data_IF_769477669295
#
_entry.id   IF_769477669295
#
_cell.length_a   1.000
_cell.length_b   1.000
_cell.length_c   1.000
_cell.angle_alpha   90.00
_cell.angle_beta   90.00
_cell.angle_gamma   90.00
#
_symmetry.space_group_name_H-M   'P 1'
#
loop_
_entity.id
_entity.type
_entity.pdbx_description
1 polymer ?
#
# COMPACT_ATOMS: atom_id res chain seq x y z
N UNK A 1 -13.39 -23.16 -11.91
CA UNK A 1 -12.39 -22.35 -11.10
C UNK A 1 -12.87 -23.28 -9.52
N UNK A 2 -12.03 -23.86 -8.57
CA UNK A 2 -12.23 -24.66 -7.72
C UNK A 2 -12.75 -23.88 -6.65
N UNK A 3 -13.59 -24.44 -5.62
CA UNK A 3 -13.69 -23.58 -4.61
C UNK A 3 -12.99 -23.32 -3.20
N UNK A 4 -12.06 -23.63 -3.39
CA UNK A 4 -10.51 -23.52 -2.84
C UNK A 4 -9.46 -22.12 -3.20
N UNK A 5 -9.35 -21.95 -4.96
CA UNK A 5 -8.64 -21.45 -5.07
C UNK A 5 -9.35 -19.72 -5.05
N UNK A 6 -11.02 -19.48 -5.08
CA UNK A 6 -11.49 -18.41 -4.76
C UNK A 6 -11.88 -18.17 -2.90
N UNK A 7 -11.93 -19.05 -1.90
CA UNK A 7 -11.31 -18.82 -0.43
C UNK A 7 -10.07 -18.27 -0.32
N UNK A 8 -9.01 -18.31 -1.03
CA UNK A 8 -7.47 -17.92 -0.76
C UNK A 8 -7.41 -16.56 -1.64
N UNK A 9 -8.20 -16.52 -2.87
CA UNK A 9 -8.31 -14.48 -3.54
C UNK A 9 -9.22 -14.08 -2.73
N UNK A 10 -10.15 -14.26 -1.95
CA UNK A 10 -11.18 -13.83 -1.27
C UNK A 10 -10.21 -13.36 0.20
N UNK A 11 -9.38 -13.85 0.26
CA UNK A 11 -8.52 -14.05 2.31
C UNK A 11 -7.57 -12.83 1.96
N UNK A 12 -6.82 -12.51 0.74
CA UNK A 12 -5.52 -11.94 1.07
C UNK A 12 -6.18 -10.38 0.71
N UNK A 13 -7.01 -10.02 0.79
CA UNK A 13 -7.20 -9.10 0.22
C UNK A 13 -7.78 -8.29 1.48
N UNK A 14 -8.49 -8.97 2.90
CA UNK A 14 -8.66 -9.40 4.01
C UNK A 14 -7.62 -8.66 4.98
N UNK A 15 -6.59 -9.80 4.92
CA UNK A 15 -5.57 -9.23 5.50
C UNK A 15 -4.78 -7.68 5.28
N UNK A 16 -4.76 -7.25 4.15
CA UNK A 16 -4.51 -6.15 3.92
C UNK A 16 -5.23 -4.96 4.59
N UNK A 17 -6.45 -5.53 4.44
CA UNK A 17 -7.86 -4.17 5.10
C UNK A 17 -7.48 -4.31 6.84
N UNK A 18 -7.10 -5.49 7.37
CA UNK A 18 -6.89 -6.15 8.71
C UNK A 18 -5.51 -5.49 9.39
N UNK A 19 -4.49 -5.47 8.75
CA UNK A 19 -3.15 -4.91 8.54
C UNK A 19 -3.24 -3.37 8.83
N UNK A 20 -3.78 -2.99 7.77
CA UNK A 20 -4.09 -1.57 8.08
C UNK A 20 -4.68 -0.61 8.99
N UNK A 21 -5.63 -1.67 9.31
CA UNK A 21 -6.62 -0.98 10.43
C UNK A 21 -5.85 -1.26 11.98
N UNK A 22 -4.92 -2.26 11.85
CA UNK A 22 -4.28 -2.61 12.85
C UNK A 22 -3.21 -1.57 13.41
N UNK A 23 -2.45 -1.10 12.17
CA UNK A 23 -2.09 0.25 12.30
C UNK A 23 -2.37 1.60 12.65
N UNK A 24 -3.63 1.73 12.24
CA UNK A 24 -4.26 3.04 12.77
C UNK A 24 -4.29 2.54 14.45
N UNK A 25 -5.09 1.72 14.85
CA UNK A 25 -5.43 1.83 16.11
C UNK A 25 -4.05 1.72 16.45
N UNK A 26 -2.92 0.75 16.27
CA UNK A 26 -1.73 1.22 16.88
C UNK A 26 -1.16 2.53 17.12
N UNK A 27 -1.14 3.41 16.47
CA UNK A 27 -1.07 4.65 15.79
C UNK A 27 -2.05 5.17 16.60
N UNK A 28 -3.08 5.53 16.61
CA UNK A 28 -4.04 6.12 17.98
C UNK A 28 -3.85 5.83 19.79
N UNK A 29 -3.02 4.61 19.73
CA UNK A 29 -2.79 3.83 20.83
C UNK A 29 -1.94 4.92 21.52
N UNK A 30 -0.89 4.70 20.74
CA UNK A 30 0.66 5.21 20.54
C UNK A 30 0.37 7.11 20.69
N UNK A 31 -0.22 7.44 19.77
CA UNK A 31 -0.86 8.88 20.30
C UNK A 31 -1.10 8.97 21.87
N UNK A 32 -2.02 8.13 22.19
CA UNK A 32 -3.02 8.65 23.55
C UNK A 32 -1.36 8.57 24.68
N UNK A 33 -0.01 7.88 24.42
CA UNK A 33 0.68 7.98 25.03
C UNK A 33 1.33 6.64 25.60
N UNK A 34 0.43 5.54 25.31
CA UNK A 34 0.86 3.83 25.89
C UNK A 34 1.85 3.87 24.72
N UNK A 35 3.09 3.39 25.95
CA UNK A 35 4.68 2.89 25.08
C UNK A 35 4.48 2.94 23.06
N UNK A 36 4.72 4.73 23.03
CA UNK A 36 4.57 5.32 22.04
C UNK A 36 5.62 4.71 21.32
N UNK A 37 6.86 4.43 21.23
CA UNK A 37 7.69 4.30 20.45
C UNK A 37 7.96 2.12 20.25
N UNK A 38 7.06 1.77 21.59
CA UNK A 38 6.88 -0.05 20.10
C UNK A 38 5.96 -0.28 19.47
N UNK A 39 4.58 1.02 20.14
CA UNK A 39 3.46 0.87 19.11
C UNK A 39 3.65 1.03 17.85
N UNK A 40 4.53 2.60 18.02
CA UNK A 40 5.03 2.96 16.21
C UNK A 40 5.92 2.01 15.07
N UNK A 41 6.76 1.53 16.07
CA UNK A 41 7.49 0.19 15.32
C UNK A 41 6.64 -0.49 15.09
N UNK A 42 5.68 -1.29 16.05
CA UNK A 42 4.90 -1.98 15.07
C UNK A 42 4.02 -1.53 14.19
N UNK A 43 3.33 -1.09 14.47
CA UNK A 43 2.83 0.14 13.11
C UNK A 43 3.50 -0.21 11.78
N UNK A 44 4.63 0.36 11.75
CA UNK A 44 5.38 -0.03 10.65
C UNK A 44 5.34 -1.48 10.45
N UNK A 45 5.93 -2.60 11.13
CA UNK A 45 5.62 -3.33 10.63
C UNK A 45 4.39 -4.26 10.06
N UNK A 46 3.48 -3.98 11.05
CA UNK A 46 1.86 -4.26 9.98
C UNK A 46 1.86 -3.73 8.56
N UNK A 47 1.95 -2.37 8.30
CA UNK A 47 2.09 -1.50 7.28
C UNK A 47 2.83 -2.56 6.55
N UNK A 48 4.40 -2.85 6.88
CA UNK A 48 5.21 -3.50 5.72
C UNK A 48 4.56 -4.96 5.67
N UNK A 49 4.31 -5.87 6.10
CA UNK A 49 2.86 -6.52 6.16
C UNK A 49 2.51 -6.31 5.10
N UNK A 50 1.29 -5.36 4.98
CA UNK A 50 0.41 -4.95 4.71
C UNK A 50 0.78 -4.67 2.88
N UNK A 51 2.22 -4.05 2.87
CA UNK A 51 2.44 -3.90 1.32
C UNK A 51 3.25 -5.16 0.78
N UNK A 52 3.70 -5.61 1.23
CA UNK A 52 4.16 -7.05 0.73
C UNK A 52 3.25 -7.89 0.50
N UNK A 53 1.87 -7.62 0.84
CA UNK A 53 0.83 -8.78 0.54
C UNK A 53 -0.11 -8.05 -0.91
N UNK A 54 0.00 -6.59 -0.63
CA UNK A 54 -0.70 -5.82 -1.66
C UNK A 54 -0.34 -6.07 -2.95
N UNK A 55 1.59 -5.98 -2.84
CA UNK A 55 2.20 -5.97 -4.09
C UNK A 55 2.61 -7.89 -4.51
N UNK A 56 2.31 -8.38 -3.83
CA UNK A 56 2.01 -10.15 -4.48
C UNK A 56 0.81 -9.99 -5.24
N UNK A 57 -0.31 -9.55 -4.53
CA UNK A 57 -1.77 -9.76 -4.94
C UNK A 57 -1.49 -8.86 -6.78
N UNK A 58 -1.03 -8.05 -6.09
CA UNK A 58 -0.77 -6.99 -7.97
C UNK A 58 -0.21 -7.37 -9.09
N UNK A 59 0.93 -8.40 -8.40
CA UNK A 59 1.75 -9.37 -9.20
C UNK A 59 0.85 -10.09 -10.02
N UNK A 60 0.34 -10.92 -8.99
CA UNK A 60 -0.76 -12.00 -9.71
C UNK A 60 -2.12 -11.37 -10.79
N UNK A 61 -2.57 -10.18 -10.25
CA UNK A 61 -3.71 -9.43 -11.47
C UNK A 61 -2.66 -9.31 -12.68
N UNK A 62 -1.54 -8.72 -12.47
CA UNK A 62 -0.36 -8.26 -14.16
C UNK A 62 -0.61 -9.42 -14.36
N UNK A 63 0.08 -10.93 -14.47
CA UNK A 63 0.25 -12.28 -15.06
C UNK A 63 -0.77 -12.86 -15.71
N UNK A 64 -2.21 -12.61 -15.13
CA UNK A 64 -3.86 -13.02 -15.32
C UNK A 64 -3.91 -12.37 -16.46
N UNK A 65 -3.62 -10.72 -16.91
CA UNK A 65 -3.46 -9.96 -17.79
C UNK A 65 -2.68 -10.23 -19.20
N UNK A 66 -1.31 -10.55 -18.81
CA UNK A 66 -0.37 -10.99 -19.40
C UNK A 66 -0.56 -12.01 -20.37
N UNK A 67 -1.13 -13.22 -19.19
CA UNK A 67 -1.31 -14.94 -19.78
C UNK A 67 -2.69 -14.78 -21.18
N UNK A 68 -3.88 -13.53 -20.10
CA UNK A 68 -4.49 -13.12 -21.61
C UNK A 68 -4.46 -12.49 -22.56
N UNK A 69 -2.99 -12.29 -23.01
CA UNK A 69 -2.70 -11.18 -24.04
C UNK A 69 -1.44 -11.35 -24.76
N UNK A 70 -1.29 -12.31 -24.64
CA UNK A 70 -0.18 -12.96 -25.69
C UNK A 70 0.46 -14.13 -25.34
N UNK A 71 0.41 -14.94 -26.46
CA UNK A 71 0.78 -16.11 -26.52
C UNK A 71 2.16 -16.03 -27.35
N UNK A 72 3.53 -15.70 -26.28
CA UNK A 72 4.87 -15.65 -27.30
C UNK A 72 5.68 -14.46 -27.03
N UNK A 73 6.74 -14.97 -26.09
CA UNK A 73 8.09 -14.45 -25.92
C UNK A 73 8.35 -12.79 -25.80
N UNK A 74 8.13 -12.27 -24.73
CA UNK A 74 9.29 -11.50 -24.27
C UNK A 74 9.94 -11.48 -23.04
N UNK A 75 10.77 -12.66 -23.10
CA UNK A 75 11.51 -12.97 -22.15
C UNK A 75 12.64 -11.94 -22.32
N UNK A 76 12.87 -10.65 -21.97
CA UNK A 76 14.08 -9.74 -22.21
C UNK A 76 14.48 -10.23 -20.13
N UNK A 77 16.08 -10.38 -20.60
CA UNK A 77 16.84 -11.20 -19.14
C UNK A 77 16.82 -9.64 -18.06
N UNK A 78 16.46 -8.24 -18.39
CA UNK A 78 16.40 -7.13 -17.68
C UNK A 78 15.53 -7.30 -16.63
N UNK A 79 14.06 -7.64 -17.49
CA UNK A 79 13.28 -7.60 -16.38
C UNK A 79 12.31 -8.02 -15.09
N UNK A 80 13.60 -8.57 -14.31
CA UNK A 80 13.56 -9.27 -12.84
C UNK A 80 13.10 -8.17 -12.30
N UNK A 81 13.63 -6.56 -12.33
CA UNK A 81 13.14 -5.60 -11.63
C UNK A 81 11.86 -4.87 -11.86
N UNK A 82 11.21 -5.31 -12.82
CA UNK A 82 10.32 -4.83 -12.97
C UNK A 82 9.02 -5.44 -12.91
N UNK A 83 9.15 -6.86 -11.77
CA UNK A 83 8.49 -8.06 -11.49
C UNK A 83 7.83 -7.74 -10.16
N UNK A 84 9.10 -6.81 -8.92
CA UNK A 84 8.91 -6.87 -7.79
C UNK A 84 8.48 -5.18 -8.33
N UNK A 85 7.13 -5.07 -7.51
CA UNK A 85 6.21 -3.92 -7.28
C UNK A 85 7.01 -3.10 -6.23
N UNK A 86 7.19 -1.95 -6.42
CA UNK A 86 7.90 -1.14 -5.55
C UNK A 86 7.18 -1.19 -3.89
N UNK A 87 5.66 -1.46 -4.18
CA UNK A 87 5.07 -2.07 -2.52
C UNK A 87 5.93 -3.27 -2.09
N UNK A 88 6.12 -4.58 -2.65
CA UNK A 88 7.18 -5.18 -1.91
C UNK A 88 8.39 -4.81 -1.23
N UNK A 89 9.41 -3.94 -1.84
CA UNK A 89 10.69 -3.16 -1.69
C UNK A 89 10.22 -1.94 0.05
N UNK A 90 9.17 -1.39 -0.41
CA UNK A 90 9.11 -0.55 0.57
C UNK A 90 8.23 -1.09 2.19
N UNK A 91 7.72 -2.43 1.90
CA UNK A 91 7.11 -3.52 3.04
C UNK A 91 8.08 -3.95 3.72
N UNK A 92 9.24 -4.81 2.54
CA UNK A 92 10.31 -5.13 3.51
C UNK A 92 11.02 -4.50 3.96
N UNK A 93 11.39 -3.12 3.52
CA UNK A 93 11.62 -2.50 4.35
C UNK A 93 11.62 -1.52 5.62
N UNK A 94 10.26 -1.49 5.61
CA UNK A 94 9.15 -1.21 6.57
C UNK A 94 9.62 -2.17 7.78
N UNK A 95 9.45 -3.60 7.28
CA UNK A 95 9.47 -4.42 8.44
C UNK A 95 10.51 -4.63 9.09
N UNK A 96 11.77 -4.54 8.29
CA UNK A 96 13.39 -4.73 8.97
C UNK A 96 13.44 -3.29 9.88
N UNK A 97 13.32 -2.23 9.11
CA UNK A 97 13.18 -0.96 10.05
C UNK A 97 12.90 -0.73 10.85
N UNK A 98 10.83 -1.48 10.77
CA UNK A 98 10.02 -1.50 12.44
C UNK A 98 11.04 -3.02 13.39
N UNK A 99 11.40 -3.96 12.54
CA UNK A 99 11.87 -4.53 13.57
C UNK A 99 13.53 -3.82 14.50
N UNK A 100 14.19 -3.11 13.74
CA UNK A 100 15.76 -2.55 14.05
C UNK A 100 15.42 -1.61 15.31
N UNK A 101 14.24 -0.78 14.96
CA UNK A 101 13.57 0.00 15.98
C UNK A 101 13.24 -0.81 17.09
N UNK A 102 12.29 -1.43 17.58
CA UNK A 102 11.82 -2.27 18.69
C UNK A 102 13.43 -3.35 18.87
N UNK A 103 14.66 -3.33 18.52
CA UNK A 103 15.79 -3.14 19.40
C UNK A 103 16.25 -2.23 19.84
N UNK A 104 15.63 -0.63 20.04
CA UNK A 104 16.33 -0.06 20.39
C UNK A 104 17.64 0.83 19.60
N UNK A 105 17.60 0.02 18.14
CA UNK A 105 18.63 0.98 17.22
C UNK A 105 17.80 2.62 16.72
N UNK A 106 18.61 3.53 17.30
CA UNK A 106 18.02 4.96 17.01
C UNK A 106 16.87 4.96 16.43
N UNK A 107 15.34 4.81 17.00
CA UNK A 107 14.47 4.31 17.02
C UNK A 107 13.68 5.75 15.86
N UNK A 108 14.08 6.96 16.02
CA UNK A 108 14.01 8.23 15.49
C UNK A 108 14.43 8.31 14.62
N UNK A 109 15.38 8.00 13.61
CA UNK A 109 15.80 8.28 12.61
C UNK A 109 15.39 6.86 11.71
N UNK A 110 15.48 5.95 12.39
CA UNK A 110 15.12 4.60 11.92
C UNK A 110 13.32 4.79 11.10
N UNK A 111 12.67 5.04 11.88
CA UNK A 111 11.40 5.03 11.54
C UNK A 111 11.00 6.36 10.61
N UNK A 112 11.90 7.61 10.77
CA UNK A 112 11.88 8.72 9.84
C UNK A 112 12.45 8.49 8.50
N UNK A 113 13.46 7.54 8.70
CA UNK A 113 13.50 7.29 7.08
C UNK A 113 12.42 6.14 6.80
N UNK A 114 12.09 4.85 7.34
CA UNK A 114 10.81 4.07 7.24
C UNK A 114 9.53 4.94 6.38
N UNK A 115 9.37 6.39 6.96
CA UNK A 115 8.27 6.92 6.97
C UNK A 115 8.56 8.42 5.36
N UNK A 116 9.25 8.21 4.86
CA UNK A 116 10.42 8.46 3.95
C UNK A 116 9.76 7.58 3.26
N UNK A 117 10.32 5.90 3.49
CA UNK A 117 10.36 5.40 2.16
C UNK A 117 8.66 4.73 1.64
N UNK A 118 8.04 4.69 2.70
CA UNK A 118 6.77 4.50 2.49
C UNK A 118 5.83 5.67 1.77
N UNK A 119 6.52 6.67 2.06
CA UNK A 119 5.81 8.07 1.61
C UNK A 119 6.28 8.23 -0.27
N UNK A 120 7.09 7.28 -0.21
CA UNK A 120 7.60 7.10 -2.07
C UNK A 120 7.23 5.95 -2.55
N UNK A 121 6.63 5.60 -1.73
CA UNK A 121 5.94 4.32 -2.15
C UNK A 121 4.15 4.21 -2.87
N UNK A 122 4.29 5.38 -1.54
CA UNK A 122 2.77 5.55 -2.22
C UNK A 122 2.28 6.64 -3.19
N UNK A 123 3.40 7.42 -3.46
CA UNK A 123 3.72 8.60 -4.78
C UNK A 123 3.95 7.85 -6.44
N UNK A 124 4.86 6.40 -5.93
CA UNK A 124 4.56 5.52 -7.14
C UNK A 124 3.54 4.48 -7.53
N UNK A 125 2.82 4.12 -6.44
CA UNK A 125 1.48 3.69 -6.30
C UNK A 125 0.67 4.56 -7.33
N UNK A 126 0.56 5.88 -6.60
CA UNK A 126 -0.51 7.05 -7.53
C UNK A 126 -0.20 6.85 -9.04
N UNK A 127 1.05 7.04 -9.15
CA UNK A 127 1.62 7.30 -10.67
C UNK A 127 1.25 5.65 -11.36
N UNK A 128 1.07 4.63 -11.08
CA UNK A 128 1.19 3.12 -11.49
C UNK A 128 -0.65 3.26 -11.98
N UNK A 129 -1.21 3.71 -11.16
CA UNK A 129 -3.21 3.53 -10.58
C UNK A 129 -3.17 5.04 -11.86
N UNK A 130 -2.87 6.00 -12.33
CA UNK A 130 -2.93 6.77 -12.83
C UNK A 130 -2.89 6.17 -14.21
N UNK A 131 -1.86 5.20 -15.05
CA UNK A 131 -1.66 5.22 -15.93
C UNK A 131 -2.03 4.12 -16.54
N UNK A 132 -2.99 3.02 -15.37
CA UNK A 132 -3.85 2.48 -15.70
C UNK A 132 -5.40 2.84 -15.98
N UNK A 133 -5.72 3.75 -14.97
CA UNK A 133 -6.91 4.43 -15.52
C UNK A 133 -6.96 5.17 -16.95
N UNK A 134 -6.04 6.26 -17.06
CA UNK A 134 -5.82 6.53 -18.37
C UNK A 134 -5.76 5.62 -19.50
N UNK A 135 -4.94 4.70 -19.24
CA UNK A 135 -5.20 3.41 -20.38
C UNK A 135 -6.70 2.92 -20.85
N UNK A 136 -7.65 2.53 -19.34
CA UNK A 136 -8.95 1.91 -19.56
C UNK A 136 -9.77 3.50 -20.63
N UNK A 137 -9.57 4.48 -20.32
CA UNK A 137 -10.18 5.84 -21.08
C UNK A 137 -10.24 5.43 -22.51
N UNK A 138 -9.50 4.97 -23.00
CA UNK A 138 -8.94 4.32 -24.29
C UNK A 138 -9.84 3.54 -24.81
N UNK A 139 -10.14 2.55 -24.10
CA UNK A 139 -11.29 1.13 -24.89
C UNK A 139 -12.63 1.94 -25.27
N UNK A 140 -12.81 1.57 -26.44
CA UNK A 140 -14.51 2.24 -27.04
C UNK A 140 -15.31 2.05 -26.40
N UNK A 141 -15.50 1.08 -25.73
CA UNK A 141 -16.56 -0.10 -24.75
C UNK A 141 -16.97 0.87 -22.96
N UNK A 142 -17.04 2.54 -23.58
CA UNK A 142 -17.63 2.91 -21.61
C UNK A 142 -19.14 3.38 -21.45
N UNK A 143 -19.90 2.00 -21.18
CA UNK A 143 -20.96 2.27 -20.18
C UNK A 143 -21.22 3.64 -19.25
N UNK A 144 -22.07 3.90 -18.91
CA UNK A 144 -22.29 5.35 -17.90
C UNK A 144 -21.96 4.46 -16.37
N UNK A 145 -21.48 3.64 -16.48
CA UNK A 145 -21.18 3.42 -15.39
C UNK A 145 -20.00 3.53 -14.86
N UNK A 146 -18.98 3.65 -15.97
CA UNK A 146 -17.34 3.23 -16.28
C UNK A 146 -17.40 4.50 -15.51
N UNK A 147 -18.20 5.76 -15.53
CA UNK A 147 -17.62 6.92 -15.93
C UNK A 147 -17.98 7.62 -13.89
N UNK A 148 -18.94 7.21 -13.26
CA UNK A 148 -19.06 7.56 -11.62
C UNK A 148 -17.28 6.78 -11.31
N UNK A 149 -17.23 5.47 -11.84
CA UNK A 149 -15.89 4.84 -11.16
C UNK A 149 -14.70 5.24 -11.41
N UNK A 150 -14.86 6.20 -12.65
CA UNK A 150 -13.62 6.85 -13.14
C UNK A 150 -13.57 7.92 -12.06
N UNK A 151 -14.25 8.43 -11.98
CA UNK A 151 -14.42 9.80 -10.90
C UNK A 151 -14.08 9.63 -9.37
N UNK A 152 -14.34 8.47 -9.21
CA UNK A 152 -14.17 8.08 -7.79
C UNK A 152 -12.59 7.90 -8.06
N UNK A 153 -12.19 6.33 -9.15
CA UNK A 153 -10.83 6.33 -9.36
C UNK A 153 -9.35 7.48 -8.92
N UNK A 154 -10.27 8.79 -10.16
CA UNK A 154 -9.50 10.13 -10.20
C UNK A 154 -8.83 10.31 -8.65
N UNK A 155 -10.43 10.59 -7.62
CA UNK A 155 -10.46 11.19 -6.20
C UNK A 155 -9.28 10.22 -5.76
N UNK A 156 -8.98 8.95 -5.12
CA UNK A 156 -8.35 8.07 -4.81
C UNK A 156 -6.78 7.92 -4.81
N UNK A 157 -6.59 8.33 -6.27
CA UNK A 157 -5.41 8.56 -6.84
C UNK A 157 -4.84 9.91 -5.33
N UNK A 158 -5.18 10.89 -5.92
CA UNK A 158 -5.32 12.35 -5.40
C UNK A 158 -4.70 12.58 -3.73
N UNK A 159 -5.73 11.48 -3.25
CA UNK A 159 -5.50 11.36 -1.96
C UNK A 159 -4.16 10.72 -1.60
N UNK A 160 -3.62 9.64 -2.02
CA UNK A 160 -2.82 9.00 -2.26
C UNK A 160 -1.31 9.35 -2.51
N UNK A 161 -1.48 10.55 -3.35
CA UNK A 161 -0.09 12.20 -3.46
C UNK A 161 0.03 12.51 -2.17
N UNK A 162 -1.35 12.95 -1.79
CA UNK A 162 -1.35 13.43 -0.65
C UNK A 162 -0.86 13.16 0.92
N UNK A 163 -1.20 11.66 0.62
CA UNK A 163 -0.61 11.25 1.76
C UNK A 163 0.83 10.73 1.79
N UNK A 164 1.41 10.56 0.45
CA UNK A 164 2.68 10.41 0.06
C UNK A 164 3.65 11.84 0.04
N UNK A 165 3.33 12.43 -0.22
CA UNK A 165 4.12 13.95 0.08
C UNK A 165 3.62 14.39 1.45
N UNK A 166 2.49 14.16 2.75
CA UNK A 166 2.81 14.46 4.31
C UNK A 166 3.57 13.31 4.57
N UNK A 167 3.81 12.24 4.45
CA UNK A 167 4.62 11.14 4.94
C UNK A 167 6.00 11.60 4.87
N UNK A 168 6.66 11.62 3.93
CA UNK A 168 7.64 12.45 3.45
C UNK A 168 8.28 13.61 4.51
N UNK A 169 7.15 14.33 4.60
CA UNK A 169 7.53 15.78 5.23
C UNK A 169 7.28 15.41 6.55
N UNK A 170 6.55 14.60 7.43
CA UNK A 170 6.72 14.06 8.43
C UNK A 170 7.74 13.20 9.13
N UNK A 171 8.53 12.58 7.87
CA UNK A 171 9.23 11.80 8.12
C UNK A 171 11.19 12.94 8.34
N UNK A 172 10.51 13.35 7.50
CA UNK A 172 11.84 14.58 7.27
C UNK A 172 11.91 15.19 8.70
N UNK A 173 10.51 16.27 9.29
CA UNK A 173 10.68 16.68 10.43
C UNK A 173 10.99 16.08 11.67
N UNK A 174 11.18 14.40 11.73
CA UNK A 174 11.17 13.28 12.32
C UNK A 174 12.25 13.29 12.69
N UNK A 175 13.45 13.43 11.28
CA UNK A 175 14.81 13.06 11.48
C UNK A 175 15.80 13.72 12.21
N UNK A 176 14.89 15.60 11.71
CA UNK A 176 15.18 16.82 12.40
C UNK A 176 15.05 16.88 13.90
N UNK A 177 14.07 15.78 14.17
CA UNK A 177 13.93 15.69 15.91
C UNK A 177 13.20 16.79 15.97
N UNK A 178 12.24 17.47 15.50
CA UNK A 178 11.05 17.88 15.91
C UNK A 178 9.68 16.89 15.94
N UNK A 179 9.43 17.16 17.30
CA UNK A 179 8.35 15.94 18.09
C UNK A 179 8.02 14.87 16.93
N UNK A 180 9.69 13.92 17.58
CA UNK A 180 9.52 12.77 16.66
C UNK A 180 8.52 11.59 16.49
N UNK A 181 8.18 11.43 17.61
CA UNK A 181 7.06 9.93 18.01
C UNK A 181 6.17 10.61 17.74
N UNK A 182 5.28 11.99 18.05
CA UNK A 182 4.12 12.38 17.77
C UNK A 182 3.96 12.46 16.06
N UNK A 183 5.10 13.05 15.16
CA UNK A 183 4.83 13.38 13.82
C UNK A 183 5.36 11.82 13.20
N UNK A 184 6.16 10.74 13.58
CA UNK A 184 5.59 9.37 13.09
C UNK A 184 4.65 8.98 13.28
N UNK A 185 3.89 8.92 14.81
CA UNK A 185 2.59 8.26 14.71
C UNK A 185 1.54 8.87 13.94
N UNK A 186 1.56 10.08 13.59
CA UNK A 186 0.44 10.50 12.96
C UNK A 186 0.85 9.77 11.49
N UNK A 187 1.99 10.04 10.90
CA UNK A 187 2.60 9.45 9.42
C UNK A 187 1.79 8.25 9.15
N UNK A 188 2.67 7.25 10.41
CA UNK A 188 1.75 5.70 10.17
C UNK A 188 0.66 5.62 10.39
N UNK A 189 -0.53 6.39 11.02
CA UNK A 189 -1.78 6.73 10.79
C UNK A 189 -2.50 7.09 9.69
N UNK A 190 -1.43 8.06 9.16
CA UNK A 190 -2.05 8.45 7.64
C UNK A 190 -2.20 7.60 6.67
N UNK A 191 -0.76 6.53 6.60
CA UNK A 191 -0.35 5.79 6.20
C UNK A 191 -1.45 4.38 6.37
N UNK A 192 -1.77 3.73 7.58
CA UNK A 192 -2.04 3.08 7.95
C UNK A 192 -3.86 3.51 7.33
N UNK A 193 -4.68 4.79 7.30
CA UNK A 193 -5.58 4.69 6.79
C UNK A 193 -6.00 4.31 5.29
N UNK A 194 -4.93 5.04 4.54
CA UNK A 194 -4.56 5.10 3.34
C UNK A 194 -5.00 3.39 2.70
N UNK A 195 -4.14 2.69 3.25
CA UNK A 195 -3.84 1.73 2.86
C UNK A 195 -5.18 0.67 3.53
N UNK A 196 -6.08 0.78 4.08
CA UNK A 196 -6.78 0.23 4.77
C UNK A 196 -8.41 0.62 3.46
N UNK A 197 -8.21 1.70 3.47
CA UNK A 197 -9.55 1.95 2.53
C UNK A 197 -8.61 1.59 0.76
N UNK A 198 -7.32 1.21 0.64
CA UNK A 198 -6.48 1.14 -0.75
C UNK A 198 -7.19 -0.52 -0.60
N UNK A 199 -7.18 -1.54 0.36
CA UNK A 199 -7.74 -2.72 0.40
C UNK A 199 -9.20 -2.60 0.21
N UNK A 200 -9.90 -2.06 0.63
CA UNK A 200 -11.45 -2.22 0.33
C UNK A 200 -11.90 -2.25 -1.01
N UNK A 201 -11.36 -1.62 -1.70
CA UNK A 201 -11.20 -0.99 -3.19
C UNK A 201 -11.40 -2.57 -4.30
N UNK A 202 -10.60 -3.44 -3.71
CA UNK A 202 -9.98 -4.40 -4.05
C UNK A 202 -10.97 -5.64 -4.17
N UNK A 203 -11.73 -5.62 -2.51
CA UNK A 203 -12.98 -6.19 -1.95
C UNK A 203 -14.18 -6.20 -2.61
N UNK A 204 -14.69 -5.12 -2.90
CA UNK A 204 -15.46 -4.90 -3.80
C UNK A 204 -15.72 -5.57 -5.03
N UNK A 205 -14.80 -5.81 -5.74
CA UNK A 205 -14.32 -5.67 -7.27
C UNK A 205 -14.93 -7.24 -8.02
N UNK A 206 -14.37 -8.16 -6.42
CA UNK A 206 -14.26 -9.61 -6.78
C UNK A 206 -16.36 -9.93 -5.81
N UNK A 207 -16.80 -9.28 -5.24
CA UNK A 207 -18.57 -9.58 -5.24
C UNK A 207 -19.00 -8.82 -6.33
N UNK A 208 -18.41 -8.07 -7.35
CA UNK A 208 -19.00 -7.99 -8.66
C UNK A 208 -19.37 -8.86 -9.79
N UNK A 209 -18.02 -9.92 -9.75
CA UNK A 209 -17.56 -10.68 -10.18
C UNK A 209 -18.34 -11.79 -10.10
N UNK A 210 -18.97 -11.96 -8.78
CA UNK A 210 -19.48 -13.20 -8.36
C UNK A 210 -21.19 -13.01 -8.80
N UNK A 211 -21.74 -12.21 -8.96
CA UNK A 211 -23.06 -11.74 -9.30
C UNK A 211 -23.56 -11.34 -10.57
N UNK A 212 -22.66 -11.74 -12.18
CA UNK A 212 -22.79 -11.79 -13.39
C UNK A 212 -22.16 -13.14 -13.93
#
# INVERSE_FOLDING_TARGET
>A
MDKKELEVLESGNMTVVVAGAAAVALSIIGLAGILPIVLVSAAAIAIGVSLVLAGMAAAEEKKKILASTQGGRYTSPGMFTVGLGLEIIAGVASIVLGILSLLKMDPAVLLGADVIVLGMAFLAMSATDARENANKLNAPELTKAHRISYESAKVAIDIQILVGISTITLGILAIIGIAPVTLLLVAFLASGASLAIKGTTLGVRLYEERND
#
